data_IF_517770540036
#
_entry.id   IF_517770540036
#
_cell.length_a   1.000
_cell.length_b   1.000
_cell.length_c   1.000
_cell.angle_alpha   90.00
_cell.angle_beta   90.00
_cell.angle_gamma   90.00
#
_symmetry.space_group_name_H-M   'P 1'
#
loop_
_entity.id
_entity.type
_entity.pdbx_description
1 polymer ?
#
# COMPACT_ATOMS: atom_id res chain seq x y z
N UNK A 1 2.57 -12.45 -33.57
CA UNK A 1 2.84 -12.24 -32.16
C UNK A 1 3.76 -12.09 -31.26
N UNK A 2 4.61 -10.71 -31.06
CA UNK A 2 5.56 -11.52 -29.61
C UNK A 2 4.41 -11.99 -28.77
N UNK A 3 4.88 -13.12 -28.04
CA UNK A 3 4.41 -13.62 -27.10
C UNK A 3 3.82 -12.70 -25.83
N UNK A 4 2.48 -12.34 -25.17
CA UNK A 4 2.03 -11.49 -24.18
C UNK A 4 2.97 -11.76 -22.88
N UNK A 5 2.70 -13.49 -22.92
CA UNK A 5 3.59 -14.27 -21.83
C UNK A 5 4.53 -15.21 -22.34
N UNK A 6 5.15 -15.36 -20.98
CA UNK A 6 5.89 -16.44 -21.13
C UNK A 6 7.81 -16.30 -21.05
N UNK A 7 8.60 -17.41 -20.88
CA UNK A 7 9.92 -16.63 -21.21
C UNK A 7 10.90 -18.26 -21.44
N UNK A 8 11.48 -18.40 -21.97
CA UNK A 8 12.36 -19.67 -22.27
C UNK A 8 12.93 -19.51 -21.04
N UNK A 9 13.19 -20.97 -20.49
CA UNK A 9 13.81 -21.57 -19.30
C UNK A 9 15.49 -20.91 -19.67
N UNK A 10 15.63 -20.87 -18.03
CA UNK A 10 16.77 -20.17 -17.88
C UNK A 10 16.94 -18.76 -18.31
N UNK A 11 15.99 -17.67 -18.87
CA UNK A 11 16.12 -16.64 -19.10
C UNK A 11 15.46 -15.61 -17.60
N UNK A 12 16.02 -14.71 -18.01
CA UNK A 12 15.19 -13.77 -17.06
C UNK A 12 14.96 -12.18 -17.80
N UNK A 13 13.60 -11.96 -17.67
CA UNK A 13 13.93 -10.60 -18.67
C UNK A 13 12.28 -9.46 -18.16
N UNK A 14 12.11 -8.64 -17.66
CA UNK A 14 11.35 -7.79 -17.09
C UNK A 14 10.41 -6.82 -18.38
N UNK A 15 9.16 -6.81 -17.93
CA UNK A 15 8.14 -5.98 -18.78
C UNK A 15 7.61 -5.17 -17.76
N UNK A 16 7.21 -3.88 -17.92
CA UNK A 16 6.13 -3.13 -17.85
C UNK A 16 4.92 -4.05 -17.42
N UNK A 17 4.28 -3.62 -16.96
CA UNK A 17 2.80 -4.62 -16.72
C UNK A 17 1.81 -4.23 -17.27
N UNK A 18 1.15 -5.04 -18.17
CA UNK A 18 0.21 -4.92 -19.09
C UNK A 18 -1.38 -5.59 -18.78
N UNK A 19 -2.07 -4.95 -19.19
CA UNK A 19 -3.95 -5.23 -18.79
C UNK A 19 -4.03 -6.79 -19.37
N UNK A 20 -3.62 -7.01 -20.64
CA UNK A 20 -3.76 -8.05 -20.75
C UNK A 20 -3.38 -9.43 -20.12
N UNK A 21 -2.36 -9.89 -18.89
CA UNK A 21 -2.10 -10.22 -18.11
C UNK A 21 -3.58 -10.98 -17.04
N UNK A 22 -4.06 -9.77 -16.62
CA UNK A 22 -5.75 -9.98 -16.33
C UNK A 22 -6.81 -10.74 -16.87
N UNK A 23 -6.31 -10.42 -17.89
CA UNK A 23 -7.56 -11.12 -18.65
C UNK A 23 -7.29 -13.07 -19.04
N UNK A 24 -5.61 -12.96 -19.43
CA UNK A 24 -5.08 -14.56 -19.20
C UNK A 24 -4.72 -15.19 -17.93
N UNK A 25 -5.28 -14.50 -16.73
CA UNK A 25 -4.90 -15.38 -15.49
C UNK A 25 -6.56 -15.39 -15.31
N UNK A 26 -8.11 -14.77 -15.90
CA UNK A 26 -9.33 -15.31 -15.21
C UNK A 26 -9.47 -16.00 -16.45
N UNK A 27 -9.04 -16.66 -17.29
CA UNK A 27 -9.55 -17.34 -18.43
C UNK A 27 -8.76 -18.44 -17.86
N UNK A 28 -7.79 -18.31 -17.60
CA UNK A 28 -7.11 -19.65 -16.90
C UNK A 28 -7.94 -19.86 -15.28
N UNK A 29 -8.46 -18.89 -14.61
CA UNK A 29 -8.62 -18.99 -13.62
C UNK A 29 -10.52 -20.18 -13.94
N UNK A 30 -11.50 -19.48 -14.87
CA UNK A 30 -12.38 -19.85 -15.21
C UNK A 30 -12.12 -21.60 -15.74
N UNK A 31 -11.07 -21.37 -16.32
CA UNK A 31 -10.92 -23.16 -16.78
C UNK A 31 -10.21 -23.71 -15.37
N UNK A 32 -9.85 -23.62 -14.69
CA UNK A 32 -9.47 -24.43 -13.40
C UNK A 32 -10.89 -24.79 -12.48
N UNK A 33 -11.73 -23.58 -12.49
CA UNK A 33 -12.66 -24.04 -11.48
C UNK A 33 -14.03 -24.96 -12.22
N UNK A 34 -13.73 -25.06 -14.17
CA UNK A 34 -14.72 -25.69 -14.77
C UNK A 34 -13.71 -27.79 -14.87
N UNK A 35 -12.54 -27.54 -14.12
CA UNK A 35 -12.33 -29.49 -13.74
C UNK A 35 -12.45 -29.65 -12.44
N UNK A 36 -12.25 -28.75 -11.60
CA UNK A 36 -12.10 -28.78 -9.64
C UNK A 36 -13.25 -28.95 -9.02
N UNK A 37 -14.39 -27.88 -9.85
CA UNK A 37 -15.75 -27.74 -8.83
C UNK A 37 -15.37 -27.07 -7.66
N UNK A 38 -15.86 -27.62 -6.81
CA UNK A 38 -15.90 -27.53 -5.06
C UNK A 38 -14.93 -27.70 -4.50
N UNK A 39 -13.99 -28.33 -5.15
CA UNK A 39 -12.59 -28.54 -4.66
C UNK A 39 -11.98 -27.59 -4.43
N UNK A 40 -11.89 -26.62 -5.49
CA UNK A 40 -11.37 -25.34 -5.30
C UNK A 40 -12.52 -24.22 -4.55
N UNK A 41 -11.79 -23.98 -2.95
CA UNK A 41 -12.30 -23.29 -2.67
C UNK A 41 -12.01 -21.53 -2.89
N UNK A 42 -11.06 -21.21 -3.34
CA UNK A 42 -10.85 -20.08 -4.27
C UNK A 42 -9.80 -20.42 -4.97
N UNK A 43 -9.66 -19.62 -6.21
CA UNK A 43 -8.60 -19.51 -7.18
C UNK A 43 -8.51 -18.11 -7.59
N UNK A 44 -7.16 -17.90 -7.30
CA UNK A 44 -6.53 -16.33 -7.30
C UNK A 44 -5.49 -15.98 -8.54
N UNK A 45 -5.36 -14.62 -9.16
CA UNK A 45 -4.24 -14.55 -9.59
C UNK A 45 -3.03 -14.03 -8.65
N UNK A 46 -2.22 -14.20 -8.38
CA UNK A 46 -1.05 -13.68 -7.52
C UNK A 46 0.33 -13.51 -8.42
N UNK A 47 1.26 -13.18 -7.63
CA UNK A 47 2.92 -13.09 -8.23
C UNK A 47 2.85 -11.65 -9.04
N UNK A 48 4.30 -11.30 -9.22
CA UNK A 48 4.39 -10.19 -10.06
C UNK A 48 3.35 -9.92 -10.87
N UNK A 49 2.93 -10.51 -11.44
CA UNK A 49 2.07 -10.24 -12.60
C UNK A 49 0.38 -10.00 -12.45
N UNK A 50 0.39 -9.76 -10.78
CA UNK A 50 -1.01 -9.25 -10.24
C UNK A 50 -0.90 -8.18 -10.16
N UNK A 51 0.64 -7.68 -9.82
CA UNK A 51 1.04 -6.26 -9.47
C UNK A 51 0.83 -5.16 -10.14
N UNK A 52 0.13 -4.52 -10.50
CA UNK A 52 -0.05 -2.98 -11.47
C UNK A 52 0.82 -2.18 -12.10
N UNK A 53 1.76 -1.60 -10.69
CA UNK A 53 2.50 -0.52 -10.74
C UNK A 53 3.69 -1.65 -10.73
N UNK A 54 4.44 -2.88 -11.11
CA UNK A 54 5.58 -3.26 -11.19
C UNK A 54 5.81 -3.50 -12.30
N UNK A 55 7.02 -3.72 -12.81
CA UNK A 55 7.42 -5.02 -14.17
C UNK A 55 7.77 -6.07 -13.63
N UNK A 56 7.15 -7.09 -14.41
CA UNK A 56 7.03 -8.77 -13.59
C UNK A 56 7.79 -9.26 -14.76
N UNK A 57 8.44 -10.48 -14.66
CA UNK A 57 8.26 -11.46 -15.21
C UNK A 57 6.94 -11.56 -16.28
N UNK A 58 7.20 -12.29 -17.56
CA UNK A 58 5.22 -11.83 -18.21
C UNK A 58 4.99 -13.71 -17.96
N UNK A 59 5.04 -14.60 -16.80
CA UNK A 59 4.54 -15.79 -16.12
C UNK A 59 3.53 -15.38 -15.10
N UNK A 60 2.40 -15.86 -15.51
CA UNK A 60 1.20 -15.81 -14.97
C UNK A 60 1.49 -16.87 -13.52
N UNK A 61 1.36 -16.27 -12.13
CA UNK A 61 1.15 -17.24 -11.55
C UNK A 61 -0.44 -17.23 -10.48
N UNK A 62 -0.99 -18.41 -11.09
CA UNK A 62 -2.47 -18.70 -9.91
C UNK A 62 -1.91 -19.49 -8.71
N UNK A 63 -2.76 -19.03 -7.61
CA UNK A 63 -2.77 -19.73 -6.95
C UNK A 63 -4.50 -20.70 -6.13
N UNK A 64 -4.51 -21.53 -5.71
CA UNK A 64 -5.84 -22.53 -5.61
C UNK A 64 -5.53 -23.03 -4.32
N UNK A 65 -6.89 -22.50 -4.12
CA UNK A 65 -7.40 -22.98 -2.39
C UNK A 65 -7.69 -23.89 -2.26
N UNK A 66 -7.85 -25.51 -1.51
CA UNK A 66 -8.06 -26.26 -1.44
C UNK A 66 -8.09 -26.82 0.12
N UNK A 67 -9.54 -27.81 0.85
CA UNK A 67 -9.23 -28.22 2.34
C UNK A 67 -8.30 -29.20 2.42
N UNK A 68 -8.03 -29.71 1.59
CA UNK A 68 -7.28 -31.07 1.66
C UNK A 68 -6.05 -31.09 0.45
N UNK A 69 -5.08 -31.66 0.19
CA UNK A 69 -4.96 -32.39 -1.19
C UNK A 69 -5.32 -33.86 -1.34
N UNK A 70 -5.90 -34.40 -0.28
CA UNK A 70 -6.87 -35.88 -0.88
C UNK A 70 -7.87 -35.43 -1.26
N UNK A 71 -8.75 -34.49 -1.20
CA UNK A 71 -9.67 -34.09 -2.06
C UNK A 71 -9.18 -33.56 -3.25
N UNK A 72 -7.97 -33.21 -3.79
CA UNK A 72 -7.67 -32.78 -4.85
C UNK A 72 -6.42 -33.40 -6.06
N UNK A 73 -6.17 -34.41 -5.12
CA UNK A 73 -4.91 -34.96 -6.09
C UNK A 73 -5.55 -36.12 -6.96
N UNK A 74 -6.96 -36.43 -7.04
CA UNK A 74 -8.07 -37.21 -8.07
C UNK A 74 -7.97 -36.51 -9.30
N UNK A 75 -7.75 -34.87 -9.43
CA UNK A 75 -8.25 -34.46 -10.46
C UNK A 75 -6.48 -34.01 -11.23
N UNK A 76 -5.33 -34.37 -10.80
CA UNK A 76 -4.01 -34.70 -11.48
C UNK A 76 -4.23 -34.68 -13.06
N UNK A 77 -4.88 -36.24 -13.03
CA UNK A 77 -4.73 -36.52 -14.68
C UNK A 77 -6.27 -35.51 -15.40
N UNK A 78 -6.93 -35.42 -15.09
CA UNK A 78 -7.97 -34.12 -15.72
C UNK A 78 -7.45 -32.82 -16.14
N UNK A 79 -6.41 -32.89 -15.22
CA UNK A 79 -5.40 -30.88 -15.37
C UNK A 79 -4.40 -31.20 -16.51
N UNK A 80 -4.07 -32.58 -16.59
CA UNK A 80 -3.12 -32.78 -17.26
C UNK A 80 -3.16 -32.85 -18.62
N UNK A 81 -4.35 -33.33 -19.07
CA UNK A 81 -5.16 -33.68 -19.89
C UNK A 81 -5.47 -32.20 -20.84
N UNK A 82 -5.58 -31.37 -20.13
CA UNK A 82 -5.51 -30.01 -20.08
C UNK A 82 -4.55 -29.04 -20.27
N UNK A 83 -3.09 -29.47 -20.74
CA UNK A 83 -2.39 -29.09 -20.41
C UNK A 83 -1.80 -28.05 -18.95
N UNK A 84 -2.16 -28.56 -17.81
CA UNK A 84 -1.70 -28.31 -17.13
C UNK A 84 -0.60 -29.33 -15.79
N UNK A 85 0.78 -29.23 -16.59
CA UNK A 85 1.47 -30.39 -16.18
C UNK A 85 1.93 -30.29 -14.54
N UNK A 86 1.58 -31.50 -13.83
CA UNK A 86 2.08 -31.42 -12.61
C UNK A 86 3.63 -31.35 -12.26
N UNK A 87 4.65 -30.98 -11.27
CA UNK A 87 5.57 -30.87 -11.28
C UNK A 87 6.06 -31.56 -9.72
N UNK A 88 5.81 -32.83 -9.09
CA UNK A 88 6.21 -33.28 -7.72
C UNK A 88 7.74 -33.05 -7.63
N UNK A 89 8.66 -32.68 -8.36
CA UNK A 89 9.84 -32.79 -7.77
C UNK A 89 10.52 -31.58 -7.76
N UNK A 90 9.93 -30.39 -7.68
CA UNK A 90 10.18 -28.48 -7.41
C UNK A 90 9.63 -28.95 -6.02
N UNK A 91 10.56 -29.03 -5.05
CA UNK A 91 10.69 -28.56 -3.58
C UNK A 91 10.47 -27.05 -3.29
N UNK A 92 9.04 -27.15 -3.28
CA UNK A 92 8.52 -25.35 -2.90
C UNK A 92 7.92 -25.52 -1.60
N UNK A 93 7.77 -26.42 -0.78
CA UNK A 93 7.18 -26.27 0.55
C UNK A 93 5.96 -27.35 0.59
N UNK A 94 4.93 -27.42 1.34
CA UNK A 94 3.95 -27.31 1.30
C UNK A 94 2.69 -27.39 0.57
N UNK A 95 2.92 -27.48 -0.60
CA UNK A 95 2.23 -27.08 -1.94
C UNK A 95 1.96 -27.92 -3.17
N UNK A 96 1.08 -28.75 -3.84
CA UNK A 96 1.08 -28.70 -5.46
C UNK A 96 1.62 -28.21 -6.49
N UNK A 97 2.93 -28.30 -7.60
CA UNK A 97 3.08 -27.17 -8.43
C UNK A 97 2.94 -27.65 -9.46
N UNK A 98 1.95 -26.88 -10.17
CA UNK A 98 2.10 -27.11 -11.87
C UNK A 98 2.34 -26.07 -12.39
N UNK A 99 2.91 -26.36 -14.19
CA UNK A 99 3.04 -25.23 -14.99
C UNK A 99 2.21 -25.55 -16.47
N UNK A 100 1.78 -24.84 -17.12
CA UNK A 100 1.25 -24.36 -18.39
C UNK A 100 2.88 -24.32 -19.41
N UNK A 101 2.46 -24.43 -20.04
CA UNK A 101 3.62 -24.55 -21.36
C UNK A 101 4.42 -25.07 -22.64
N UNK A 102 5.20 -25.22 -23.09
CA UNK A 102 5.51 -25.88 -24.43
C UNK A 102 6.22 -26.93 -24.01
N UNK A 103 6.42 -28.53 -24.62
CA UNK A 103 7.57 -29.20 -24.51
C UNK A 103 9.00 -28.50 -24.80
N UNK A 104 9.02 -27.46 -24.96
CA UNK A 104 10.34 -26.96 -25.53
C UNK A 104 10.95 -25.94 -24.31
N UNK A 105 10.62 -25.98 -22.72
CA UNK A 105 11.12 -25.40 -21.84
C UNK A 105 10.64 -24.27 -22.06
N UNK A 106 9.61 -23.73 -22.39
CA UNK A 106 8.99 -22.18 -22.87
C UNK A 106 7.59 -22.63 -21.23
N UNK A 107 7.47 -21.89 -20.40
CA UNK A 107 6.31 -21.65 -19.54
C UNK A 107 5.99 -20.06 -19.03
N UNK A 108 4.37 -20.24 -19.92
CA UNK A 108 3.82 -19.19 -19.26
C UNK A 108 3.05 -19.04 -18.09
N UNK A 109 2.74 -19.91 -17.81
CA UNK A 109 1.81 -19.77 -16.23
C UNK A 109 2.94 -20.73 -14.87
N UNK A 110 2.19 -20.85 -14.09
CA UNK A 110 2.65 -21.17 -12.42
C UNK A 110 1.39 -21.58 -11.57
N UNK A 111 1.23 -22.55 -11.41
CA UNK A 111 0.18 -22.73 -10.69
C UNK A 111 0.28 -23.70 -9.14
N UNK A 112 -0.26 -23.09 -8.37
CA UNK A 112 0.24 -23.14 -6.88
C UNK A 112 -0.74 -23.69 -6.18
N UNK A 113 -1.10 -24.85 -6.01
CA UNK A 113 -2.09 -25.21 -5.39
C UNK A 113 -1.94 -25.89 -3.50
N UNK A 114 -2.63 -24.89 -2.78
CA UNK A 114 -2.15 -25.06 -1.04
C UNK A 114 -3.39 -25.21 -0.50
N UNK A 115 -3.55 -25.72 0.72
CA UNK A 115 -4.59 -25.64 1.73
C UNK A 115 -4.79 -24.27 1.95
N UNK A 116 -6.63 -24.15 2.23
CA UNK A 116 -7.45 -22.62 2.28
C UNK A 116 -6.99 -21.72 3.75
N UNK A 117 -6.37 -22.99 4.62
CA UNK A 117 -5.66 -21.89 5.89
C UNK A 117 -4.46 -22.30 5.93
N UNK A 118 -3.75 -22.34 4.90
CA UNK A 118 -2.04 -22.51 5.01
C UNK A 118 -1.57 -21.11 4.54
N UNK A 119 -0.42 -20.98 5.32
CA UNK A 119 0.69 -19.62 5.45
C UNK A 119 0.57 -19.56 3.95
N UNK A 120 1.03 -20.50 3.18
CA UNK A 120 1.25 -20.16 1.70
C UNK A 120 -0.25 -19.67 1.38
N UNK A 121 -1.50 -19.70 1.52
CA UNK A 121 -2.41 -18.70 0.73
C UNK A 121 -2.53 -17.53 1.21
N UNK A 122 -2.35 -17.42 2.76
CA UNK A 122 -2.09 -16.50 3.51
C UNK A 122 -1.32 -14.87 2.96
N UNK A 123 0.04 -15.85 2.49
CA UNK A 123 0.90 -15.13 2.19
C UNK A 123 0.95 -14.48 0.51
N UNK A 124 0.34 -15.40 -0.29
CA UNK A 124 0.18 -15.54 -1.77
C UNK A 124 -0.65 -14.22 -1.73
N UNK A 125 -1.87 -14.13 -1.26
CA UNK A 125 -3.10 -12.99 -1.13
C UNK A 125 -2.30 -11.59 -0.54
N UNK A 126 -2.02 -11.61 0.86
CA UNK A 126 -1.84 -10.77 1.55
C UNK A 126 -0.53 -10.05 0.76
N UNK A 127 0.13 -10.28 0.50
CA UNK A 127 1.33 -9.85 -0.62
C UNK A 127 1.13 -9.21 -1.92
N UNK A 128 0.01 -9.83 -3.31
CA UNK A 128 -0.36 -8.89 -3.79
C UNK A 128 -1.07 -7.60 -3.00
N UNK A 129 -2.18 -7.96 -2.11
CA UNK A 129 -3.15 -7.29 -1.94
C UNK A 129 -2.11 -5.83 -1.31
N UNK A 130 -0.95 -6.29 -0.16
CA UNK A 130 -0.63 -5.16 0.13
C UNK A 130 0.42 -4.14 -0.85
N UNK A 131 1.11 -4.67 -1.73
CA UNK A 131 1.78 -4.27 -2.95
C UNK A 131 0.91 -3.55 -3.83
N UNK A 132 -0.14 -3.71 -4.20
CA UNK A 132 -1.09 -3.30 -4.93
C UNK A 132 -1.81 -1.74 -3.94
N UNK A 133 -1.79 -1.84 -3.03
CA UNK A 133 -2.26 -0.43 -2.40
C UNK A 133 -1.21 -0.22 -1.24
N UNK A 134 0.42 -0.50 -1.43
CA UNK A 134 1.42 0.67 -1.11
C UNK A 134 2.04 0.43 -2.36
N UNK A 135 2.00 1.37 -3.26
CA UNK A 135 3.42 1.59 -4.48
C UNK A 135 4.71 1.80 -3.84
N UNK A 136 4.84 2.43 -3.07
CA UNK A 136 6.13 2.37 -2.30
C UNK A 136 6.88 1.41 -2.20
N UNK A 137 6.45 0.44 -1.43
CA UNK A 137 6.88 -0.65 -1.40
C UNK A 137 6.80 -1.61 -2.39
N UNK A 138 5.95 -1.89 -3.01
CA UNK A 138 6.41 -2.19 -4.90
C UNK A 138 7.42 -2.00 -5.11
N UNK A 139 8.19 -0.69 -5.27
CA UNK A 139 9.07 0.17 -5.57
C UNK A 139 9.98 -0.56 -5.34
N UNK A 140 10.15 -0.55 -4.04
CA UNK A 140 11.33 -1.69 -3.30
C UNK A 140 11.23 -2.40 -3.79
N UNK A 141 10.29 -3.45 -4.04
CA UNK A 141 10.10 -4.71 -4.45
C UNK A 141 10.75 -4.75 -5.86
N UNK A 142 10.05 -4.15 -6.94
CA UNK A 142 11.00 -3.53 -7.98
C UNK A 142 12.14 -3.58 -7.81
N UNK A 143 12.74 -2.52 -7.40
CA UNK A 143 14.31 -2.20 -7.37
C UNK A 143 15.29 -3.38 -7.08
N UNK A 144 14.93 -4.23 -6.22
CA UNK A 144 15.46 -5.51 -5.99
C UNK A 144 15.73 -6.38 -7.36
N UNK A 145 14.57 -6.23 -8.21
CA UNK A 145 14.37 -7.11 -8.95
C UNK A 145 14.96 -6.76 -10.19
N UNK A 146 15.34 -4.86 -10.36
CA UNK A 146 15.92 -4.60 -11.51
C UNK A 146 16.99 -4.87 -11.33
N UNK A 147 18.08 -4.86 -9.76
CA UNK A 147 19.34 -5.02 -9.67
C UNK A 147 19.83 -6.36 -9.89
N UNK A 148 18.96 -7.22 -9.70
CA UNK A 148 19.24 -8.32 -9.00
C UNK A 148 19.38 -9.01 -10.81
N UNK A 149 18.64 -8.40 -11.42
CA UNK A 149 18.54 -8.70 -13.12
C UNK A 149 20.33 -8.16 -13.63
N UNK A 150 20.52 -7.38 -13.45
CA UNK A 150 21.45 -6.42 -13.86
C UNK A 150 23.15 -7.34 -13.40
N UNK A 151 22.59 -8.23 -11.91
CA UNK A 151 23.50 -9.05 -11.89
C UNK A 151 23.83 -10.50 -12.27
N UNK A 152 22.68 -10.89 -12.02
CA UNK A 152 22.03 -12.58 -12.49
C UNK A 152 21.65 -12.60 -14.09
N UNK A 153 21.87 -12.01 -15.19
CA UNK A 153 20.94 -11.62 -16.49
C UNK A 153 20.98 -13.37 -16.38
N UNK A 154 21.83 -14.18 -16.81
CA UNK A 154 21.80 -15.61 -16.97
C UNK A 154 22.06 -16.79 -16.12
N UNK A 155 21.74 -16.34 -14.18
CA UNK A 155 21.70 -17.23 -13.81
C UNK A 155 20.48 -17.01 -13.12
N UNK A 156 19.28 -17.32 -13.55
CA UNK A 156 17.99 -17.78 -12.83
C UNK A 156 17.85 -17.94 -11.22
N UNK A 157 18.97 -18.92 -10.91
CA UNK A 157 18.68 -19.25 -9.68
C UNK A 157 18.88 -17.97 -8.76
N UNK A 158 20.58 -17.63 -8.72
CA UNK A 158 20.86 -16.20 -7.72
C UNK A 158 19.65 -15.05 -8.45
N UNK A 159 18.87 -14.84 -9.36
CA UNK A 159 17.98 -14.12 -9.15
C UNK A 159 17.23 -14.82 -8.14
N UNK A 160 16.62 -15.76 -8.10
CA UNK A 160 15.38 -15.86 -7.23
C UNK A 160 15.64 -16.06 -5.91
N UNK A 161 17.05 -16.65 -5.59
CA UNK A 161 17.24 -16.74 -4.12
C UNK A 161 17.78 -15.26 -3.57
N UNK A 162 17.93 -14.08 -4.48
CA UNK A 162 18.57 -13.18 -4.06
C UNK A 162 17.26 -11.89 -3.43
N UNK A 163 15.86 -13.09 -4.15
CA UNK A 163 14.87 -11.65 -3.35
C UNK A 163 14.49 -12.24 -2.51
N UNK A 164 14.67 -13.13 -1.26
CA UNK A 164 14.73 -13.94 0.01
C UNK A 164 14.39 -13.07 0.97
N UNK A 165 15.02 -12.29 0.94
CA UNK A 165 15.07 -11.21 1.92
C UNK A 165 14.19 -10.14 2.13
N UNK A 166 13.91 -9.42 0.67
CA UNK A 166 12.87 -8.55 0.65
C UNK A 166 11.54 -9.10 0.53
N UNK A 167 11.15 -10.61 0.11
CA UNK A 167 10.17 -11.12 0.00
C UNK A 167 10.08 -11.16 2.04
N UNK A 168 10.58 -11.58 2.16
CA UNK A 168 10.62 -11.67 3.95
C UNK A 168 9.75 -10.65 4.25
N UNK A 169 10.84 -9.51 4.30
CA UNK A 169 10.44 -8.38 4.69
C UNK A 169 8.67 -7.60 4.23
N UNK A 170 8.82 -7.64 3.58
CA UNK A 170 7.70 -6.99 2.77
C UNK A 170 5.93 -8.44 2.90
N UNK A 171 6.36 -9.63 3.17
CA UNK A 171 5.45 -10.43 3.83
C UNK A 171 5.26 -10.48 5.38
N UNK A 172 6.19 -9.73 6.16
CA UNK A 172 5.70 -9.44 7.43
C UNK A 172 4.66 -7.69 7.72
N UNK A 173 5.52 -7.03 6.92
CA UNK A 173 4.23 -5.82 6.06
C UNK A 173 3.03 -5.93 5.91
N UNK A 174 2.70 -7.12 5.09
CA UNK A 174 1.59 -7.18 4.36
C UNK A 174 0.98 -8.09 5.73
N UNK A 175 1.45 -8.58 6.35
CA UNK A 175 1.09 -9.81 6.94
C UNK A 175 0.02 -9.00 8.38
N UNK A 176 0.67 -7.85 8.67
CA UNK A 176 0.60 -6.70 9.49
C UNK A 176 -0.67 -5.63 9.22
N UNK A 177 -0.72 -5.12 7.94
CA UNK A 177 -1.61 -4.60 7.10
C UNK A 177 -3.17 -5.68 6.78
N UNK A 178 -2.98 -6.32 6.52
CA UNK A 178 -4.09 -7.23 6.69
C UNK A 178 -4.71 -7.41 7.76
N UNK A 179 -4.27 -6.60 8.72
CA UNK A 179 -5.39 -6.98 10.09
C UNK A 179 -5.59 -5.38 10.11
N UNK A 180 -5.24 -4.31 9.40
CA UNK A 180 -5.72 -2.66 9.88
C UNK A 180 -7.20 -2.62 8.89
N UNK A 181 -8.13 -2.32 9.97
CA UNK A 181 -9.41 -2.43 10.14
C UNK A 181 -9.87 -3.25 10.62
N UNK A 182 -9.86 -4.60 10.54
CA UNK A 182 -10.17 -6.10 11.21
C UNK A 182 -10.71 -5.54 12.34
N UNK A 183 -11.56 -6.36 13.02
CA UNK A 183 -11.97 -6.95 14.93
C UNK A 183 -11.34 -7.41 15.15
N UNK A 184 -10.67 -7.83 16.15
CA UNK A 184 -9.59 -8.82 16.79
C UNK A 184 -10.54 -8.77 18.45
N UNK A 185 -10.25 -9.80 18.84
CA UNK A 185 -10.16 -9.83 20.50
C UNK A 185 -8.65 -9.92 21.24
N UNK A 186 -8.53 -9.04 22.08
CA UNK A 186 -7.64 -8.84 23.21
C UNK A 186 -7.68 -9.07 24.57
N UNK A 187 -6.40 -9.69 24.71
CA UNK A 187 -6.57 -10.34 26.70
C UNK A 187 -5.48 -8.74 26.57
N UNK A 188 -6.08 -8.54 27.95
CA UNK A 188 -5.72 -7.05 28.75
C UNK A 188 -4.82 -7.11 29.44
N UNK A 189 -3.83 -6.82 29.40
CA UNK A 189 -2.71 -6.84 30.52
C UNK A 189 -2.60 -5.52 31.67
N UNK A 190 -2.54 -4.31 31.33
CA UNK A 190 -2.53 -3.22 32.35
C UNK A 190 -2.93 -1.93 31.73
N UNK A 191 -3.04 -1.05 32.46
CA UNK A 191 -3.49 0.27 32.60
C UNK A 191 -1.92 0.87 32.37
N UNK A 192 -2.02 2.07 31.02
CA UNK A 192 -0.77 2.22 30.88
C UNK A 192 -0.76 4.20 31.26
N UNK A 193 -2.29 4.74 30.97
CA UNK A 193 -2.55 5.91 31.07
C UNK A 193 -4.29 5.96 31.19
N UNK A 194 -4.40 6.88 32.24
CA UNK A 194 -5.73 7.02 32.61
C UNK A 194 -6.36 8.22 32.44
N UNK A 195 -5.80 8.89 31.54
CA UNK A 195 -5.75 10.47 30.84
C UNK A 195 -6.90 10.03 29.79
N UNK A 196 -7.39 11.44 29.69
CA UNK A 196 -8.70 12.12 28.50
C UNK A 196 -8.67 10.77 27.51
N UNK A 197 -7.52 10.15 26.89
CA UNK A 197 -7.52 9.04 26.32
C UNK A 197 -6.79 7.70 26.64
N UNK A 198 -7.57 7.01 27.36
CA UNK A 198 -6.87 6.05 28.59
C UNK A 198 -5.81 4.97 27.09
N UNK A 199 -5.06 4.30 27.82
CA UNK A 199 -3.92 3.93 26.95
C UNK A 199 -3.95 2.29 28.51
N UNK A 200 -3.68 1.09 27.53
CA UNK A 200 -3.97 -0.14 28.23
C UNK A 200 -3.02 -0.57 26.92
N UNK A 201 -2.12 -1.60 27.70
CA UNK A 201 -1.07 -3.11 26.83
C UNK A 201 -2.05 -4.63 26.86
N UNK A 202 -1.88 -4.80 26.05
CA UNK A 202 -2.54 -6.51 25.85
C UNK A 202 -1.63 -7.01 24.57
N UNK A 203 -2.43 -7.98 24.34
CA UNK A 203 -1.93 -9.35 22.95
C UNK A 203 -3.29 -9.91 22.02
N UNK A 204 -2.53 -10.01 21.27
CA UNK A 204 -3.49 -10.93 20.38
C UNK A 204 -3.31 -12.82 20.40
N UNK A 205 -3.35 -13.22 20.44
CA UNK A 205 -2.93 -15.21 20.32
C UNK A 205 -3.54 -15.46 18.87
N UNK A 206 -2.50 -16.21 18.74
CA UNK A 206 -2.73 -17.13 17.59
C UNK A 206 -2.69 -16.29 15.89
N UNK A 207 -2.25 -15.42 16.01
CA UNK A 207 -2.66 -14.39 15.01
C UNK A 207 -1.11 -14.64 13.71
N UNK A 208 -0.03 -14.74 14.40
CA UNK A 208 1.17 -15.26 13.54
C UNK A 208 1.60 -16.59 13.23
N UNK A 209 1.13 -17.43 13.35
CA UNK A 209 0.95 -18.45 13.21
C UNK A 209 1.65 -20.19 13.65
N UNK A 210 2.94 -19.06 14.58
CA UNK A 210 3.72 -19.64 15.11
C UNK A 210 3.59 -20.20 16.77
N UNK A 211 2.06 -19.74 17.68
CA UNK A 211 2.28 -20.05 18.34
C UNK A 211 2.35 -18.14 19.58
N UNK A 212 3.18 -17.13 18.72
CA UNK A 212 3.56 -16.11 18.96
C UNK A 212 2.05 -14.94 18.88
N UNK A 213 2.37 -14.06 20.26
CA UNK A 213 1.45 -13.36 20.51
C UNK A 213 1.57 -12.01 19.95
N UNK A 214 0.90 -11.13 19.45
CA UNK A 214 1.08 -9.59 18.68
C UNK A 214 1.01 -8.99 20.16
N UNK A 215 1.79 -8.04 20.38
CA UNK A 215 1.52 -7.17 21.02
C UNK A 215 0.72 -5.73 20.74
N UNK A 216 -0.09 -5.18 21.46
CA UNK A 216 -1.01 -4.44 21.08
C UNK A 216 -1.37 -3.45 22.03
N UNK A 217 -1.63 -2.28 21.80
CA UNK A 217 -2.22 -0.79 22.93
C UNK A 217 -3.48 -1.04 22.29
N UNK A 218 -4.36 -0.69 23.21
CA UNK A 218 -5.64 -0.59 23.80
C UNK A 218 -5.91 1.11 23.85
N UNK A 219 -6.51 1.92 22.83
CA UNK A 219 -7.07 3.00 23.35
C UNK A 219 -8.08 3.67 23.38
N UNK A 220 -8.34 4.59 24.20
CA UNK A 220 -9.60 5.42 23.91
C UNK A 220 -10.79 4.08 24.64
N UNK A 221 -10.59 3.44 25.54
CA UNK A 221 -11.71 2.67 26.00
C UNK A 221 -11.64 3.13 27.48
N UNK A 222 -12.37 3.36 28.07
CA UNK A 222 -12.84 3.06 29.89
C UNK A 222 -13.31 1.82 30.10
N UNK A 223 -11.57 1.04 31.04
CA UNK A 223 -11.89 0.05 31.88
C UNK A 223 -12.86 -1.01 30.85
N UNK A 224 -11.49 -1.90 29.83
CA UNK A 224 -11.94 -2.91 28.75
C UNK A 224 -11.78 -4.05 29.80
N UNK A 225 -12.02 -4.30 30.76
CA UNK A 225 -11.86 -5.69 31.22
C UNK A 225 -10.61 -6.30 31.17
N UNK A 226 -10.25 -7.63 31.08
CA UNK A 226 -9.43 -8.50 31.00
C UNK A 226 -9.07 -8.90 29.89
N UNK A 227 -10.55 -8.59 28.81
CA UNK A 227 -10.54 -9.27 27.49
C UNK A 227 -11.94 -8.43 26.84
N UNK A 228 -11.21 -7.27 25.68
CA UNK A 228 -11.68 -6.82 25.05
C UNK A 228 -11.50 -7.17 23.43
N UNK A 229 -13.21 -6.31 22.89
CA UNK A 229 -12.76 -6.83 21.38
C UNK A 229 -12.93 -5.62 20.48
N UNK A 230 -12.15 -5.30 19.76
CA UNK A 230 -12.12 -3.91 18.97
C UNK A 230 -11.60 -3.82 17.60
N UNK A 231 -11.54 -2.48 17.07
CA UNK A 231 -11.11 -2.76 15.86
C UNK A 231 -9.36 -2.25 15.72
N UNK A 232 -8.64 -3.19 14.86
CA UNK A 232 -7.11 -2.89 14.83
C UNK A 232 -7.05 -1.09 13.85
N UNK A 233 -7.07 -0.26 14.15
CA UNK A 233 -6.76 1.00 14.03
C UNK A 233 -5.53 1.25 13.39
N UNK A 234 -4.32 1.10 13.56
CA UNK A 234 -3.10 1.48 13.33
C UNK A 234 -2.45 0.41 13.52
N UNK A 235 -1.04 0.15 12.90
CA UNK A 235 0.19 -0.54 12.81
C UNK A 235 1.14 0.83 13.39
N UNK A 236 2.07 0.19 14.50
CA UNK A 236 3.39 1.50 14.44
C UNK A 236 3.98 0.66 13.51
N UNK A 237 4.89 0.98 12.85
CA UNK A 237 6.56 0.57 12.16
C UNK A 237 7.43 1.39 12.79
N UNK A 238 8.61 0.46 12.74
CA UNK A 238 10.02 0.95 13.13
C UNK A 238 10.56 1.57 11.94
N UNK A 239 11.58 2.61 12.52
CA UNK A 239 12.21 2.93 11.18
C UNK A 239 12.59 2.13 9.85
N UNK A 240 12.93 1.15 10.38
CA UNK A 240 13.33 0.15 8.97
C UNK A 240 12.29 -0.25 8.51
N UNK A 241 10.76 -0.13 8.95
CA UNK A 241 9.78 -0.35 8.00
C UNK A 241 9.31 -2.01 8.52
N UNK A 242 10.19 -2.22 9.95
CA UNK A 242 9.54 -3.55 10.94
C UNK A 242 7.88 -3.36 11.47
N UNK A 243 7.34 -3.86 10.97
CA UNK A 243 5.60 -3.74 11.84
C UNK A 243 6.03 -4.12 13.44
N UNK A 244 5.43 -3.50 14.20
CA UNK A 244 5.73 -3.43 15.76
C UNK A 244 4.63 -3.84 16.41
N UNK A 245 4.07 -2.88 17.40
CA UNK A 245 2.86 -3.20 18.30
C UNK A 245 1.95 -2.71 17.40
N UNK A 246 0.13 -3.08 17.11
CA UNK A 246 -0.77 -2.73 16.89
C UNK A 246 -1.52 -1.83 17.35
N UNK A 247 -2.62 -1.14 17.09
CA UNK A 247 -3.40 -0.26 17.92
C UNK A 247 -4.66 -0.41 17.66
N UNK A 248 -5.40 -0.99 18.77
CA UNK A 248 -6.66 -1.20 18.80
C UNK A 248 -7.88 -0.61 19.30
N UNK A 249 -8.55 0.02 18.69
CA UNK A 249 -9.73 0.99 19.24
C UNK A 249 -11.08 0.49 19.23
N UNK A 250 -12.09 1.32 19.76
CA UNK A 250 -13.96 1.35 19.51
C UNK A 250 -13.76 1.18 17.95
N UNK A 251 -14.41 0.61 17.44
CA UNK A 251 -14.52 0.57 15.79
C UNK A 251 -15.52 1.86 15.36
N UNK A 252 -15.74 2.29 15.69
CA UNK A 252 -16.36 4.34 15.86
C UNK A 252 -15.56 5.22 15.98
N UNK A 253 -14.31 4.81 16.56
CA UNK A 253 -13.22 5.85 17.05
C UNK A 253 -12.65 6.25 15.52
N UNK A 254 -12.40 7.22 15.55
CA UNK A 254 -11.62 7.93 14.59
C UNK A 254 -10.22 8.39 14.76
N UNK A 255 -9.42 7.94 15.40
CA UNK A 255 -8.10 8.41 15.97
C UNK A 255 -7.25 8.56 14.50
N UNK A 256 -6.89 10.11 13.86
CA UNK A 256 -6.06 10.03 12.94
C UNK A 256 -4.21 9.69 13.49
N UNK A 257 -2.97 9.51 12.82
CA UNK A 257 -1.93 9.14 13.00
C UNK A 257 -1.55 9.98 14.20
N UNK A 258 -1.53 11.06 14.32
CA UNK A 258 -0.89 12.08 15.11
C UNK A 258 -1.66 12.07 16.31
N UNK A 259 -2.90 11.60 16.51
CA UNK A 259 -3.68 11.76 17.82
C UNK A 259 -3.29 10.57 18.66
N UNK A 260 -2.99 8.97 17.68
CA UNK A 260 -2.53 7.69 18.21
C UNK A 260 -0.68 8.24 18.63
N UNK A 261 0.04 8.85 18.11
CA UNK A 261 1.87 9.22 18.40
C UNK A 261 1.60 9.75 19.52
N UNK A 262 0.53 11.25 19.70
CA UNK A 262 0.37 11.40 20.65
C UNK A 262 0.26 10.60 22.30
N UNK A 263 -0.64 9.73 22.37
CA UNK A 263 -1.19 8.34 23.36
C UNK A 263 -0.05 7.64 23.11
N UNK A 264 0.84 7.08 22.58
CA UNK A 264 0.97 5.74 22.65
C UNK A 264 2.80 6.07 22.82
N UNK A 265 2.77 7.14 22.32
CA UNK A 265 4.99 7.64 22.05
C UNK A 265 5.83 7.52 23.37
N UNK A 266 4.65 8.08 24.13
CA UNK A 266 5.47 8.10 26.00
C UNK A 266 5.52 6.50 25.90
N UNK A 267 5.04 5.40 25.67
CA UNK A 267 5.17 4.23 25.77
C UNK A 267 6.01 3.35 25.22
N UNK A 268 6.58 4.20 23.84
CA UNK A 268 7.39 3.37 22.92
C UNK A 268 8.98 3.68 23.37
N UNK A 269 9.52 2.59 23.22
CA UNK A 269 10.97 2.66 23.51
C UNK A 269 12.12 3.94 22.03
N UNK A 270 11.60 3.48 21.23
CA UNK A 270 11.87 4.49 20.12
C UNK A 270 10.79 5.11 19.64
N UNK A 271 11.39 6.47 19.53
CA UNK A 271 10.14 7.24 19.16
C UNK A 271 9.96 7.62 17.33
N UNK A 272 10.99 7.55 16.54
CA UNK A 272 11.33 7.36 15.22
C UNK A 272 10.53 5.96 14.81
N UNK A 273 9.52 6.32 15.02
CA UNK A 273 8.19 5.72 14.35
C UNK A 273 7.04 6.11 13.73
N UNK A 274 6.95 5.42 12.67
CA UNK A 274 5.76 5.39 11.22
C UNK A 274 4.18 4.77 11.71
N UNK A 275 3.13 5.74 12.02
CA UNK A 275 1.53 4.79 12.30
C UNK A 275 1.06 4.82 11.23
N UNK A 276 1.11 3.70 10.47
CA UNK A 276 -0.05 3.73 9.52
C UNK A 276 -1.42 3.21 10.30
N UNK A 277 -2.65 4.16 10.67
CA UNK A 277 -3.93 5.05 10.56
C UNK A 277 -5.06 4.08 9.72
N UNK A 278 -5.92 3.83 9.95
CA UNK A 278 -7.19 3.45 9.16
C UNK A 278 -7.63 5.00 9.00
N UNK A 279 -7.62 6.09 9.80
CA UNK A 279 -8.12 7.49 9.82
C UNK A 279 -6.43 8.35 9.39
N UNK A 280 -6.51 8.82 8.59
CA UNK A 280 -4.95 9.95 8.00
C UNK A 280 -5.59 10.95 7.76
N UNK A 281 -4.73 11.97 8.69
CA UNK A 281 -5.13 13.02 8.17
C UNK A 281 -3.89 14.37 7.79
N UNK A 282 -3.94 14.70 6.99
CA UNK A 282 -2.78 15.14 5.92
C UNK A 282 -3.11 16.66 5.96
N UNK A 283 -2.21 17.77 5.92
CA UNK A 283 -2.51 19.01 5.70
C UNK A 283 -1.12 19.52 4.39
N UNK A 284 -1.77 20.19 3.84
CA UNK A 284 -0.97 20.52 2.95
C UNK A 284 -1.46 22.70 1.82
N UNK A 285 -0.76 23.00 1.33
CA UNK A 285 -1.19 24.33 1.04
C UNK A 285 -0.80 24.31 -0.22
N UNK A 286 -2.16 25.10 -0.99
CA UNK A 286 -2.06 25.51 -2.67
C UNK A 286 -1.40 27.12 -2.68
N UNK A 287 -0.21 26.44 -3.21
CA UNK A 287 0.86 27.62 -3.75
C UNK A 287 0.53 27.95 -5.02
N UNK A 288 0.36 29.06 -4.94
CA UNK A 288 -0.36 30.11 -6.49
C UNK A 288 1.05 31.25 -6.42
N UNK A 289 1.37 31.89 -7.58
CA UNK A 289 2.01 32.65 -8.12
C UNK A 289 1.25 33.71 -9.04
N UNK A 290 1.27 34.75 -9.44
CA UNK A 290 1.05 35.78 -10.56
C UNK A 290 2.13 35.62 -11.59
N UNK A 291 1.25 35.12 -13.08
CA UNK A 291 2.48 35.18 -14.32
C UNK A 291 1.83 36.30 -15.58
N UNK A 292 2.07 37.17 -15.70
CA UNK A 292 1.06 38.09 -16.70
C UNK A 292 -0.45 38.03 -16.69
N UNK A 293 -0.31 38.14 -15.02
CA UNK A 293 -2.04 38.02 -15.07
C UNK A 293 -2.49 37.16 -15.05
N UNK A 294 -2.25 36.10 -14.99
CA UNK A 294 -2.56 34.31 -14.51
C UNK A 294 -2.39 34.21 -13.45
N UNK A 295 -3.05 32.89 -12.58
CA UNK A 295 -3.05 32.38 -11.47
C UNK A 295 -2.54 31.19 -11.83
N UNK A 296 -1.43 30.59 -11.51
CA UNK A 296 -0.36 29.76 -11.53
C UNK A 296 -0.16 29.22 -10.54
N UNK A 297 -0.32 27.52 -10.20
CA UNK A 297 -0.05 27.30 -9.16
C UNK A 297 1.08 25.75 -9.37
N UNK A 298 1.72 25.53 -7.83
CA UNK A 298 2.59 24.39 -7.90
C UNK A 298 2.28 23.05 -7.80
N UNK A 299 2.12 21.90 -8.11
CA UNK A 299 1.75 20.80 -8.04
C UNK A 299 2.94 19.75 -8.18
N UNK A 300 3.04 18.58 -7.65
CA UNK A 300 4.14 17.82 -7.51
C UNK A 300 3.82 16.48 -8.34
N UNK A 301 4.76 16.47 -8.62
CA UNK A 301 4.25 14.28 -9.37
C UNK A 301 4.84 13.58 -8.68
N UNK A 302 4.32 12.59 -7.88
CA UNK A 302 4.67 11.61 -7.09
C UNK A 302 5.49 10.32 -8.14
N UNK A 303 6.64 9.93 -7.97
CA UNK A 303 7.20 8.52 -8.88
C UNK A 303 6.61 7.36 -8.62
N UNK A 304 5.40 6.89 -7.23
CA UNK A 304 5.59 5.72 -7.10
C UNK A 304 3.62 5.51 -7.43
N UNK A 305 2.90 6.90 -7.41
CA UNK A 305 1.27 6.66 -7.71
C UNK A 305 1.16 7.11 -8.76
N UNK A 306 2.28 7.70 -9.62
CA UNK A 306 2.02 8.11 -11.15
C UNK A 306 1.10 9.48 -11.15
N UNK A 307 0.91 10.28 -10.55
CA UNK A 307 -0.45 11.10 -10.51
C UNK A 307 0.55 12.94 -10.03
N UNK A 308 -0.25 13.90 -10.55
CA UNK A 308 -0.50 14.93 -9.54
C UNK A 308 -0.96 15.37 -8.58
N UNK A 309 -0.60 16.09 -7.56
CA UNK A 309 -0.99 16.23 -6.31
C UNK A 309 -0.69 18.03 -6.18
N UNK A 310 -1.59 18.40 -5.14
CA UNK A 310 -0.73 19.82 -4.62
C UNK A 310 -0.18 19.32 -3.01
N UNK A 311 1.26 19.93 -2.80
CA UNK A 311 2.04 19.73 -2.16
C UNK A 311 1.15 19.27 -0.69
N UNK A 312 1.32 18.30 0.05
CA UNK A 312 1.02 18.11 1.42
C UNK A 312 1.31 16.73 2.34
N UNK A 313 1.66 16.54 3.37
CA UNK A 313 1.88 15.48 3.52
C UNK A 313 1.50 15.13 5.60
N UNK A 314 1.91 14.28 5.58
CA UNK A 314 1.01 13.36 6.92
C UNK A 314 1.13 14.68 8.30
N UNK A 315 0.39 15.00 8.84
CA UNK A 315 -0.31 15.27 10.31
C UNK A 315 1.06 14.73 11.15
N UNK A 316 1.69 15.13 11.97
CA UNK A 316 2.85 14.94 12.88
C UNK A 316 2.06 15.01 14.52
N UNK A 317 2.42 14.43 15.84
CA UNK A 317 1.78 14.33 16.94
C UNK A 317 2.49 15.81 17.12
N UNK A 318 1.29 17.02 18.08
CA UNK A 318 1.64 18.00 18.45
C UNK A 318 1.96 19.04 17.18
N UNK A 319 1.77 18.92 16.02
CA UNK A 319 1.60 19.49 15.17
C UNK A 319 0.33 20.42 15.07
N UNK A 320 0.12 21.77 14.70
CA UNK A 320 -0.75 22.07 13.79
C UNK A 320 -1.40 22.22 12.35
N UNK A 321 -2.47 22.02 12.48
CA UNK A 321 -2.69 21.67 10.24
C UNK A 321 -1.60 22.98 9.60
N UNK A 322 -1.18 24.11 9.85
CA UNK A 322 -0.29 24.91 9.65
C UNK A 322 0.61 24.40 9.58
N UNK A 323 1.58 24.27 10.53
CA UNK A 323 2.62 23.83 10.90
C UNK A 323 2.95 22.53 9.68
N UNK A 324 2.18 21.41 10.05
CA UNK A 324 2.01 20.83 8.78
C UNK A 324 2.43 20.89 7.19
N UNK A 325 1.50 21.83 7.12
CA UNK A 325 1.59 22.85 5.73
C UNK A 325 2.77 23.22 5.33
N UNK A 326 3.37 23.88 6.13
CA UNK A 326 4.35 24.43 6.26
C UNK A 326 5.98 23.62 5.86
N UNK A 327 5.68 22.87 6.69
CA UNK A 327 6.83 21.40 7.00
C UNK A 327 6.76 21.10 5.55
N UNK A 328 5.81 19.97 5.53
CA UNK A 328 5.77 19.52 4.17
C UNK A 328 5.97 20.19 2.97
N UNK A 329 5.45 21.52 2.62
CA UNK A 329 5.66 22.41 1.75
C UNK A 329 6.93 22.40 1.40
N UNK A 330 8.11 22.66 2.44
CA UNK A 330 9.44 22.78 2.92
C UNK A 330 10.02 21.35 2.12
N UNK A 331 9.71 20.25 3.18
CA UNK A 331 10.34 19.13 2.24
C UNK A 331 9.84 18.03 1.20
N UNK A 332 8.71 18.77 0.68
CA UNK A 332 8.18 18.01 -0.51
C UNK A 332 9.02 18.77 -1.76
N UNK A 333 8.70 20.41 -1.94
CA UNK A 333 9.03 21.24 -2.58
C UNK A 333 10.26 22.50 -2.29
N UNK A 334 10.73 22.31 -1.23
CA UNK A 334 11.97 23.63 -0.96
C UNK A 334 11.12 24.77 -0.79
N UNK A 335 9.44 24.50 -0.80
CA UNK A 335 9.32 26.43 -0.78
C UNK A 335 9.13 26.44 0.82
N UNK A 336 9.28 27.44 1.03
CA UNK A 336 8.73 28.99 2.29
C UNK A 336 7.32 29.20 1.98
N UNK A 337 6.32 28.87 2.84
CA UNK A 337 4.84 29.29 2.76
C UNK A 337 4.51 30.13 4.03
N UNK A 338 3.83 30.88 3.61
CA UNK A 338 2.87 31.79 4.91
C UNK A 338 1.82 31.46 4.72
N UNK A 339 0.88 30.38 5.06
CA UNK A 339 -0.40 30.51 4.84
C UNK A 339 -1.00 31.40 5.24
N UNK A 340 -2.59 31.62 4.42
CA UNK A 340 -3.70 32.24 4.59
C UNK A 340 -4.46 31.71 5.43
N UNK A 341 -4.61 32.20 6.78
CA UNK A 341 -5.80 31.69 8.32
C UNK A 341 -7.28 31.55 7.51
N UNK A 342 -7.39 32.87 6.42
CA UNK A 342 -8.70 32.57 6.28
C UNK A 342 -9.34 31.72 5.02
N UNK A 343 -8.48 31.39 4.03
CA UNK A 343 -8.52 30.16 3.40
C UNK A 343 -8.40 28.88 3.98
N UNK A 344 -9.38 27.85 4.04
CA UNK A 344 -9.20 26.89 4.62
C UNK A 344 -10.62 26.07 4.04
N UNK A 345 -10.00 24.97 3.45
CA UNK A 345 -10.64 23.82 2.78
C UNK A 345 -10.16 22.40 3.11
N UNK A 346 -11.46 21.61 3.58
CA UNK A 346 -11.28 20.13 4.04
C UNK A 346 -11.56 19.32 2.79
N UNK A 347 -11.02 18.50 2.05
CA UNK A 347 -11.49 17.05 1.61
C UNK A 347 -10.70 16.00 2.38
N UNK A 348 -12.41 15.16 1.65
CA UNK A 348 -11.78 13.66 2.36
C UNK A 348 -12.38 12.68 1.48
N UNK A 349 -11.89 12.12 1.33
CA UNK A 349 -12.01 10.58 0.72
C UNK A 349 -11.14 9.15 0.69
N UNK A 350 -11.58 8.41 -0.01
CA UNK A 350 -11.44 6.56 0.79
C UNK A 350 -10.34 6.73 -0.22
N UNK A 351 -9.04 5.92 0.63
CA UNK A 351 -8.14 5.17 0.24
C UNK A 351 -8.31 3.51 -0.32
N UNK A 352 -8.67 2.93 -1.19
CA UNK A 352 -9.04 1.17 -0.79
C UNK A 352 -7.75 0.76 -0.36
N UNK A 353 -7.37 -0.74 -0.09
CA UNK A 353 -8.98 -1.00 0.82
C UNK A 353 -9.50 -0.50 1.86
N UNK A 354 -8.94 0.31 2.64
CA UNK A 354 -9.12 0.63 3.93
C UNK A 354 -9.40 2.18 4.88
N UNK A 355 -8.17 2.89 3.82
CA UNK A 355 -8.00 4.45 4.78
C UNK A 355 -8.91 5.34 4.60
N UNK A 356 -9.81 5.87 5.74
CA UNK A 356 -10.14 7.29 5.68
C UNK A 356 -9.28 8.56 5.36
N UNK A 357 -9.58 9.28 4.24
CA UNK A 357 -8.34 10.27 4.36
C UNK A 357 -8.97 11.73 4.38
N UNK A 358 -8.61 12.39 5.66
CA UNK A 358 -8.82 13.98 5.67
C UNK A 358 -7.91 14.50 5.49
N UNK A 359 -7.71 15.49 4.32
CA UNK A 359 -6.66 16.76 3.71
C UNK A 359 -7.28 18.53 3.95
N UNK A 360 -6.62 18.70 4.85
CA UNK A 360 -6.56 19.95 5.46
C UNK A 360 -5.89 20.96 4.28
N UNK A 361 -6.04 21.75 3.53
CA UNK A 361 -5.11 22.56 2.53
C UNK A 361 -6.11 24.61 3.21
N UNK A 362 -4.68 24.80 3.27
CA UNK A 362 -4.43 26.24 3.27
C UNK A 362 -3.81 27.06 1.83
N UNK A 363 -3.37 28.37 1.53
CA UNK A 363 -3.58 28.70 0.52
C UNK A 363 -2.02 30.03 0.86
N UNK A 364 -1.15 29.58 -0.32
CA UNK A 364 0.36 31.05 0.04
C UNK A 364 0.56 31.56 -1.17
N UNK A 365 1.08 32.91 -1.04
CA UNK A 365 1.52 33.11 -2.50
C UNK A 365 2.95 32.61 -2.03
N UNK A 366 3.09 32.51 -3.70
CA UNK A 366 4.89 31.85 -3.77
C UNK A 366 5.86 32.84 -3.62
N UNK A 367 6.97 32.66 -2.80
CA UNK A 367 7.94 34.02 -2.38
C UNK A 367 9.27 32.93 -2.73
N UNK A 368 9.96 33.23 -3.71
CA UNK A 368 11.47 32.92 -4.10
C UNK A 368 11.40 31.61 -5.25
N UNK A 369 12.47 30.54 -4.75
CA UNK A 369 12.06 29.54 -5.59
C UNK A 369 11.75 28.32 -4.98
N UNK A 370 11.54 27.47 -6.12
CA UNK A 370 11.17 25.78 -5.55
C UNK A 370 12.03 24.83 -6.46
N UNK A 371 11.86 23.92 -5.46
CA UNK A 371 13.48 22.90 -5.78
C UNK A 371 12.78 21.28 -5.44
N UNK A 372 12.83 20.37 -5.68
CA UNK A 372 12.16 18.92 -5.23
C UNK A 372 13.15 18.27 -4.47
N UNK A 373 12.97 18.11 -3.10
CA UNK A 373 13.83 17.90 -1.60
C UNK A 373 13.70 16.62 -1.50
N UNK A 374 12.36 16.28 -1.76
CA UNK A 374 11.57 14.53 -0.95
C UNK A 374 12.02 13.49 -2.07
N UNK A 375 12.93 12.71 -1.82
CA UNK A 375 12.91 11.19 -2.48
C UNK A 375 11.67 10.76 -2.82
N UNK A 376 11.16 10.35 -3.83
CA UNK A 376 10.02 9.57 -4.15
C UNK A 376 8.89 10.96 -5.11
N UNK A 377 9.46 12.10 -5.08
CA UNK A 377 8.87 13.24 -5.68
C UNK A 377 9.85 13.13 -7.43
N UNK A 378 9.03 12.90 -8.57
CA UNK A 378 9.67 13.17 -10.06
C UNK A 378 9.85 14.61 -10.65
N UNK A 379 8.74 15.18 -10.53
CA UNK A 379 9.13 16.48 -11.04
C UNK A 379 8.23 17.72 -10.37
N UNK A 380 8.31 18.70 -10.04
CA UNK A 380 7.23 20.09 -10.16
C UNK A 380 6.97 20.58 -11.16
N UNK A 381 5.79 21.45 -11.41
CA UNK A 381 5.60 22.00 -12.33
C UNK A 381 4.41 23.25 -11.63
N UNK A 382 4.74 24.38 -12.41
CA UNK A 382 3.41 25.35 -12.69
C UNK A 382 2.39 25.23 -13.55
N UNK A 383 1.27 25.35 -13.01
CA UNK A 383 -0.25 25.23 -13.82
C UNK A 383 -1.23 26.37 -13.49
N UNK A 384 -1.97 26.58 -14.82
CA UNK A 384 -3.04 27.29 -14.79
C UNK A 384 -4.40 26.37 -14.40
N UNK A 385 -5.43 26.54 -13.73
CA UNK A 385 -6.51 25.82 -12.78
C UNK A 385 -6.88 25.02 -14.16
N UNK A 386 -7.19 25.43 -15.28
CA UNK A 386 -7.83 24.20 -16.52
C UNK A 386 -6.53 23.38 -16.80
N UNK A 387 -5.58 23.38 -16.65
CA UNK A 387 -4.48 22.38 -16.82
C UNK A 387 -3.94 21.70 -15.34
N UNK A 388 -4.14 21.95 -14.06
CA UNK A 388 -4.32 21.53 -12.93
C UNK A 388 -5.48 20.56 -12.89
N UNK A 389 -6.54 20.94 -13.28
CA UNK A 389 -7.85 19.99 -13.30
C UNK A 389 -7.80 18.61 -14.35
N UNK A 390 -6.86 18.77 -15.18
CA UNK A 390 -6.76 17.47 -15.99
C UNK A 390 -5.29 16.36 -15.19
N UNK A 391 -4.31 17.36 -14.44
CA UNK A 391 -3.41 16.39 -13.86
C UNK A 391 -3.67 15.68 -12.53
N UNK A 392 -4.60 16.53 -11.72
CA UNK A 392 -5.22 16.07 -10.72
C UNK A 392 -6.08 14.54 -10.43
N UNK A 393 -5.84 13.57 -9.55
CA UNK A 393 -6.16 12.79 -9.51
C UNK A 393 -7.35 12.68 -8.72
N UNK A 394 -7.92 13.10 -7.82
CA UNK A 394 -9.02 13.20 -7.17
C UNK A 394 -10.00 14.75 -7.05
N UNK A 395 -11.39 14.55 -8.16
CA UNK A 395 -12.10 15.55 -8.13
C UNK A 395 -12.48 16.13 -7.22
N UNK A 396 -11.84 16.16 -5.46
CA UNK A 396 -12.19 16.74 -4.54
C UNK A 396 -11.08 17.86 -4.38
N UNK A 397 -9.95 17.41 -4.64
CA UNK A 397 -8.62 18.25 -4.99
C UNK A 397 -9.18 19.73 -5.84
N UNK A 398 -9.63 18.92 -7.14
CA UNK A 398 -9.93 20.22 -7.87
C UNK A 398 -11.37 21.33 -7.75
N UNK A 399 -11.94 20.83 -6.75
CA UNK A 399 -12.80 22.12 -5.77
C UNK A 399 -11.99 22.85 -5.38
N UNK A 400 -11.10 22.18 -4.37
CA UNK A 400 -10.18 23.61 -3.48
C UNK A 400 -9.24 24.55 -4.44
N UNK A 401 -8.76 24.22 -5.76
CA UNK A 401 -8.70 24.66 -6.66
C UNK A 401 -9.23 25.86 -6.95
N UNK A 402 -10.31 25.59 -7.70
CA UNK A 402 -12.01 26.60 -8.27
C UNK A 402 -11.76 27.59 -7.16
N UNK A 403 -12.13 27.05 -5.84
CA UNK A 403 -12.31 27.95 -4.49
C UNK A 403 -10.98 28.86 -4.11
N UNK A 404 -9.90 28.33 -4.36
CA UNK A 404 -8.74 28.73 -4.22
C UNK A 404 -8.69 30.23 -5.49
N UNK A 405 -8.98 29.87 -6.60
CA UNK A 405 -8.76 30.85 -7.94
C UNK A 405 -9.68 32.11 -7.62
N UNK A 406 -11.00 32.17 -6.98
CA UNK A 406 -11.82 33.00 -6.46
C UNK A 406 -11.74 33.56 -5.19
N UNK A 407 -10.97 33.11 -4.50
CA UNK A 407 -10.09 33.70 -3.34
C UNK A 407 -9.15 35.00 -3.99
N UNK A 408 -8.21 33.65 -4.69
CA UNK A 408 -7.46 35.14 -4.74
C UNK A 408 -7.39 36.48 -5.80
N UNK A 409 -8.40 36.10 -6.81
CA UNK A 409 -9.37 36.88 -7.68
C UNK A 409 -9.75 38.11 -6.48
N UNK A 410 -10.26 37.67 -5.90
CA UNK A 410 -11.28 38.38 -4.69
C UNK A 410 -9.77 39.18 -3.90
N UNK A 411 -9.08 38.75 -3.39
CA UNK A 411 -7.79 39.13 -2.92
C UNK A 411 -7.57 40.70 -3.30
N UNK A 412 -7.16 40.46 -4.77
CA UNK A 412 -6.49 41.25 -5.69
C UNK A 412 -7.70 42.31 -6.57
N UNK A 413 -8.72 42.45 -6.41
CA UNK A 413 -9.98 43.32 -6.26
C UNK A 413 -9.79 44.43 -5.17
N UNK A 414 -9.42 43.69 -4.24
CA UNK A 414 -9.85 44.67 -3.45
C UNK A 414 -8.44 45.20 -2.73
N UNK A 415 -7.21 45.31 -3.04
CA UNK A 415 -5.68 46.20 -3.07
C UNK A 415 -5.63 47.18 -3.84
N UNK A 416 -7.19 47.96 -4.38
CA UNK A 416 -6.84 48.76 -5.30
C UNK A 416 -8.00 49.73 -5.13
N UNK A 417 -7.37 50.21 -2.89
CA UNK A 417 -8.42 51.14 -3.14
C UNK A 417 -7.14 52.19 -2.12
#
# INVERSE_FOLDING_TARGET
MKSIIGLKRGTVKLHKHKKQWRTIAAETIAMLYEILGDTACDIQHVGSTSVVHIKAKPVIDIAVAVNSFSDFDGYIPALEARGVKYRPKVNIGNERFFVIGDESDFFTHHIHVVPVTSREWINYINFRNYLNAKPFAAGQYEEVKINLLKKYKHNRKAYTDGKAEIIAKLLKEAFAWSYLGKTVTVTVLKSLSEKCVPVYSGYIEGVTGDNESQEVYVIGVNNPGSVYTGTVTAIIYGKDNTPGKWVVAPAEASFNQAQIAEVILPFEQDTDVFIDSVHRKSCGVVVYRIVDGNIEYLLVKEYYCYGWSIPKGHMEAGESEADTAIREAWEEVGVRVTPDMEFIRTVEYTIQPVYKKEVVFRISEFKGESRVVKPGIEETGWFVLSEAKKLLKYQETCAVMEDAEVYIAGLHKGGKA
#
